data_IF_263362786767
#
_entry.id   IF_263362786767
#
_cell.length_a   1.000
_cell.length_b   1.000
_cell.length_c   1.000
_cell.angle_alpha   90.00
_cell.angle_beta   90.00
_cell.angle_gamma   90.00
#
_symmetry.space_group_name_H-M   'P 1'
#
loop_
_entity.id
_entity.type
_entity.pdbx_description
1 polymer ?
#
# COMPACT_ATOMS: atom_id res chain seq x y z
N UNK A 1 9.96 -2.99 4.95
CA UNK A 1 8.77 -2.21 5.07
C UNK A 1 8.41 -1.45 6.92
N UNK A 2 8.01 -2.39 7.44
CA UNK A 2 7.92 -1.91 9.27
C UNK A 2 8.96 -0.78 9.17
N UNK A 3 9.86 -0.49 9.54
CA UNK A 3 10.88 0.49 9.75
C UNK A 3 10.36 2.01 9.24
N UNK A 4 10.20 2.15 8.00
CA UNK A 4 9.94 3.25 7.32
C UNK A 4 8.09 3.77 7.84
N UNK A 5 7.63 2.74 8.14
CA UNK A 5 6.35 2.97 8.63
C UNK A 5 6.26 3.85 9.85
N UNK A 6 7.00 3.07 10.95
CA UNK A 6 7.73 3.50 12.21
C UNK A 6 8.22 5.35 12.00
N UNK A 7 9.04 4.88 11.17
CA UNK A 7 9.50 6.33 11.05
C UNK A 7 8.80 7.74 10.70
N UNK A 8 7.84 7.09 10.00
CA UNK A 8 6.53 8.18 9.50
C UNK A 8 5.68 8.75 10.63
N UNK A 9 5.41 7.20 10.86
CA UNK A 9 3.79 7.54 11.79
C UNK A 9 4.20 7.28 13.14
N UNK A 10 4.94 7.11 13.76
CA UNK A 10 5.61 6.91 15.41
C UNK A 10 6.30 8.22 15.48
N UNK A 11 7.35 8.11 14.95
CA UNK A 11 8.58 8.68 15.28
C UNK A 11 8.22 10.40 14.12
N UNK A 12 7.26 10.33 13.44
CA UNK A 12 6.61 11.51 12.69
C UNK A 12 7.62 12.16 11.80
N UNK A 13 8.69 11.35 11.37
CA UNK A 13 9.84 11.93 10.54
C UNK A 13 9.49 12.05 9.44
N UNK A 14 9.64 13.35 8.28
CA UNK A 14 8.73 13.40 7.03
C UNK A 14 10.03 13.60 6.13
N UNK A 15 9.92 12.43 5.23
CA UNK A 15 10.95 11.92 4.34
C UNK A 15 10.28 12.30 2.97
N UNK A 16 10.16 13.48 2.59
CA UNK A 16 9.78 14.60 2.00
C UNK A 16 10.70 14.95 0.89
N UNK A 17 12.16 14.66 0.79
CA UNK A 17 13.32 14.64 0.33
C UNK A 17 14.07 13.59 -0.13
N UNK A 18 14.80 13.60 -1.09
CA UNK A 18 15.89 12.18 -1.41
C UNK A 18 16.44 11.98 0.01
N UNK A 19 17.27 13.38 0.31
CA UNK A 19 18.38 13.44 1.30
C UNK A 19 17.82 13.19 2.53
N UNK A 20 16.72 13.21 2.88
CA UNK A 20 15.93 12.80 4.39
C UNK A 20 15.79 11.38 4.28
N UNK A 21 15.25 10.60 3.09
CA UNK A 21 14.79 9.46 2.93
C UNK A 21 16.69 8.37 3.11
N UNK A 22 17.76 9.29 2.12
CA UNK A 22 18.80 8.76 2.43
C UNK A 22 19.42 9.05 3.96
N UNK A 23 19.52 10.06 4.32
CA UNK A 23 19.55 10.12 5.80
C UNK A 23 19.11 9.02 6.78
N UNK A 24 17.82 8.79 6.66
CA UNK A 24 17.14 7.97 7.43
C UNK A 24 17.67 6.55 7.07
N UNK A 25 17.66 5.73 5.32
CA UNK A 25 18.06 4.77 5.64
C UNK A 25 19.58 4.45 6.22
N UNK A 26 20.47 5.53 6.03
CA UNK A 26 21.82 5.21 6.24
C UNK A 26 21.87 4.66 8.46
N UNK A 27 20.76 6.21 8.87
CA UNK A 27 20.29 5.48 10.11
C UNK A 27 19.90 4.33 10.19
N UNK A 28 19.10 3.92 10.17
CA UNK A 28 18.13 2.67 9.93
C UNK A 28 19.25 1.15 9.58
N UNK A 29 20.47 1.80 9.18
CA UNK A 29 21.03 0.45 8.91
C UNK A 29 21.38 0.09 7.47
N UNK A 30 21.34 0.80 6.83
CA UNK A 30 20.81 0.40 5.27
C UNK A 30 21.84 1.22 4.97
N UNK A 31 22.66 0.35 4.11
CA UNK A 31 24.33 0.78 3.48
C UNK A 31 24.00 2.02 2.52
N UNK A 32 24.50 3.48 2.75
CA UNK A 32 23.74 4.06 2.09
C UNK A 32 24.02 4.51 -0.20
N UNK A 33 25.25 3.91 0.14
CA UNK A 33 25.52 3.86 -1.19
C UNK A 33 24.87 3.03 -1.81
N UNK A 34 24.81 1.60 -1.71
CA UNK A 34 23.24 0.73 -2.29
C UNK A 34 22.34 1.20 -2.17
N UNK A 35 21.91 1.69 -1.30
CA UNK A 35 20.40 2.12 -1.34
C UNK A 35 19.97 2.93 -2.25
N UNK A 36 21.13 4.35 -2.01
CA UNK A 36 21.11 5.38 -3.35
C UNK A 36 21.05 4.51 -4.86
N UNK A 37 21.96 3.79 -4.98
CA UNK A 37 21.58 3.03 -6.60
C UNK A 37 20.64 2.47 -6.99
N UNK A 38 20.14 1.42 -6.13
CA UNK A 38 18.81 1.12 -5.98
C UNK A 38 17.10 2.34 -5.91
N UNK A 39 17.76 2.75 -5.55
CA UNK A 39 16.85 4.38 -5.41
C UNK A 39 16.25 4.90 -6.65
N UNK A 40 18.35 5.50 -7.21
CA UNK A 40 17.72 5.59 -8.61
C UNK A 40 17.53 5.08 -9.80
N UNK A 41 18.12 3.45 -9.13
CA UNK A 41 17.86 2.55 -10.39
C UNK A 41 17.04 2.91 -11.93
N UNK A 42 17.33 2.53 -12.84
CA UNK A 42 16.00 2.03 -13.76
C UNK A 42 14.95 1.20 -13.39
N UNK A 43 15.20 0.17 -12.93
CA UNK A 43 14.50 -0.69 -12.60
C UNK A 43 13.13 -0.42 -11.68
N UNK A 44 14.21 0.66 -10.14
CA UNK A 44 12.96 1.27 -9.56
C UNK A 44 11.86 2.45 -10.39
N UNK A 45 12.40 3.42 -11.20
CA UNK A 45 11.76 4.01 -12.20
C UNK A 45 10.78 3.70 -12.80
N UNK A 46 11.46 2.40 -13.64
CA UNK A 46 10.55 1.64 -14.24
C UNK A 46 8.93 0.84 -13.50
N UNK A 47 9.33 0.65 -12.01
CA UNK A 47 8.38 -0.01 -11.23
C UNK A 47 6.82 1.22 -10.48
N UNK A 48 8.18 2.33 -10.67
CA UNK A 48 7.38 3.55 -10.30
C UNK A 48 6.25 4.32 -11.37
N UNK A 49 6.47 3.90 -12.53
CA UNK A 49 5.72 4.07 -13.80
C UNK A 49 5.02 3.17 -13.98
N UNK A 50 5.09 1.85 -13.89
CA UNK A 50 4.15 1.13 -14.03
C UNK A 50 3.62 1.26 -12.73
N UNK A 51 3.46 1.41 -11.57
CA UNK A 51 2.67 1.76 -10.31
C UNK A 51 1.85 2.72 -10.86
N UNK A 52 2.00 3.91 -11.27
CA UNK A 52 0.99 5.35 -11.63
C UNK A 52 0.04 4.64 -12.74
N UNK A 53 0.61 4.03 -13.50
CA UNK A 53 -0.13 3.45 -14.37
C UNK A 53 -1.47 2.35 -14.13
N UNK A 54 -1.06 1.46 -13.18
CA UNK A 54 -2.08 0.79 -12.75
C UNK A 54 -2.91 1.29 -11.55
N UNK A 55 -2.24 2.36 -10.89
CA UNK A 55 -3.32 3.31 -10.10
C UNK A 55 -4.33 3.84 -10.76
N UNK A 56 -4.15 4.72 -12.05
CA UNK A 56 -4.78 4.78 -12.63
C UNK A 56 -6.23 4.14 -13.56
N UNK A 57 -5.37 2.85 -13.87
CA UNK A 57 -6.40 1.96 -14.56
C UNK A 57 -7.08 0.99 -13.08
N UNK A 58 -6.99 1.50 -12.39
CA UNK A 58 -7.85 1.12 -11.33
C UNK A 58 -8.74 2.23 -10.22
N UNK A 59 -8.61 3.33 -11.38
CA UNK A 59 -9.33 4.60 -10.62
C UNK A 59 -8.94 4.49 -8.94
N UNK A 60 -7.99 4.29 -8.40
CA UNK A 60 -7.23 4.62 -7.32
C UNK A 60 -7.52 5.92 -6.63
N UNK A 61 -8.01 6.61 -5.80
CA UNK A 61 -7.79 8.21 -5.30
C UNK A 61 -7.91 7.87 -3.93
N UNK A 62 -8.16 6.93 -2.70
CA UNK A 62 -8.25 6.75 -1.86
C UNK A 62 -6.94 4.95 -1.37
N UNK A 63 -6.54 5.56 0.09
CA UNK A 63 -5.62 4.25 0.50
C UNK A 63 -6.14 3.96 1.89
N UNK A 64 -6.18 2.76 1.94
CA UNK A 64 -5.51 1.35 1.84
C UNK A 64 -6.76 0.61 0.74
N UNK A 65 -6.37 0.69 -0.57
CA UNK A 65 -7.08 -0.06 -1.79
C UNK A 65 -6.39 -1.55 -1.67
N UNK A 66 -7.20 -2.68 -2.31
CA UNK A 66 -6.71 -3.89 -2.85
C UNK A 66 -7.41 -4.52 -3.66
N UNK A 67 -6.45 -4.70 -4.91
CA UNK A 67 -7.30 -5.18 -6.24
C UNK A 67 -6.28 -6.99 -6.15
N UNK A 68 -8.03 -7.52 -6.38
CA UNK A 68 -8.09 -9.19 -6.19
C UNK A 68 -8.51 -9.50 -7.60
N UNK A 69 -7.50 -10.08 -7.69
CA UNK A 69 -7.24 -10.96 -9.56
C UNK A 69 -7.61 -9.70 -10.32
N UNK A 70 -7.21 -8.49 -10.32
CA UNK A 70 -6.54 -7.18 -11.53
C UNK A 70 -8.17 -7.10 -11.72
N UNK A 71 -9.53 -7.46 -11.04
CA UNK A 71 -10.62 -7.50 -11.34
C UNK A 71 -11.71 -7.08 -10.57
N UNK A 72 -11.58 -7.50 -9.23
CA UNK A 72 -12.36 -6.81 -7.80
C UNK A 72 -11.65 -5.98 -7.31
N UNK A 73 -11.99 -5.11 -6.44
CA UNK A 73 -11.26 -4.03 -5.77
C UNK A 73 -12.32 -4.16 -4.30
N UNK A 74 -10.99 -3.34 -2.88
CA UNK A 74 -11.62 -3.36 -1.33
C UNK A 74 -11.11 -2.42 -1.02
N UNK A 75 -11.75 -2.14 0.10
CA UNK A 75 -10.73 -1.16 1.14
C UNK A 75 -11.49 -1.38 2.49
N UNK A 76 -10.88 -1.36 3.80
CA UNK A 76 -11.40 -0.74 5.07
C UNK A 76 -12.85 0.09 4.81
N UNK A 77 -12.51 1.44 4.02
CA UNK A 77 -13.87 1.97 3.97
C UNK A 77 -15.10 1.49 2.96
N UNK A 78 -14.46 0.69 2.44
CA UNK A 78 -15.94 0.43 1.16
C UNK A 78 -16.75 -0.56 1.92
N UNK A 79 -15.75 -1.42 2.49
CA UNK A 79 -16.54 -2.90 3.53
C UNK A 79 -17.30 -2.23 4.42
N UNK A 80 -17.03 -1.08 5.37
CA UNK A 80 -17.63 -0.60 6.57
C UNK A 80 -18.94 0.47 5.65
N UNK A 81 -18.77 0.65 4.63
CA UNK A 81 -20.17 1.16 4.36
C UNK A 81 -21.38 0.93 3.97
N UNK A 82 -21.35 -0.58 4.38
CA UNK A 82 -22.97 -1.16 4.31
C UNK A 82 -23.39 -1.10 5.93
N UNK A 83 -22.15 -1.22 7.27
CA UNK A 83 -22.79 -0.83 8.23
C UNK A 83 -23.71 0.37 8.51
N UNK A 84 -24.89 -0.73 9.24
CA UNK A 84 -25.97 0.21 10.00
C UNK A 84 -25.53 1.45 11.36
N UNK A 85 -24.10 1.05 11.80
CA UNK A 85 -23.31 2.37 12.83
C UNK A 85 -22.30 2.22 12.16
N UNK A 86 -21.15 3.20 12.80
CA UNK A 86 -20.14 3.35 12.38
C UNK A 86 -18.96 2.65 13.01
N UNK A 87 -18.41 2.46 12.64
CA UNK A 87 -17.24 1.44 12.55
C UNK A 87 -16.07 1.80 13.00
N UNK A 88 -15.31 1.57 14.07
CA UNK A 88 -13.95 1.49 14.64
C UNK A 88 -13.27 1.74 13.15
N UNK A 89 -12.07 1.66 13.03
CA UNK A 89 -11.22 1.76 12.16
C UNK A 89 -10.72 0.12 12.37
N UNK A 90 -10.40 -0.30 13.30
CA UNK A 90 -10.42 -1.85 13.42
C UNK A 90 -11.33 -2.91 13.40
N UNK A 91 -12.37 -2.62 13.14
CA UNK A 91 -13.85 -3.36 12.40
C UNK A 91 -13.68 -3.08 11.16
N UNK A 92 -13.46 -1.77 10.31
CA UNK A 92 -13.59 -1.77 9.24
C UNK A 92 -12.30 -2.86 8.77
N UNK A 93 -11.41 -2.54 9.18
CA UNK A 93 -10.34 -3.52 9.06
C UNK A 93 -10.51 -5.11 8.83
N UNK A 94 -11.25 -5.48 10.14
CA UNK A 94 -11.49 -6.93 10.11
C UNK A 94 -12.70 -7.14 9.02
N UNK A 95 -13.64 -6.42 8.36
CA UNK A 95 -14.63 -6.37 7.17
C UNK A 95 -14.11 -5.76 6.61
N UNK A 96 -12.96 -5.42 6.00
CA UNK A 96 -12.42 -5.78 4.54
C UNK A 96 -11.49 -7.44 4.30
N UNK A 97 -11.00 -7.55 5.52
CA UNK A 97 -10.41 -8.72 5.10
C UNK A 97 -11.20 -10.28 4.96
N UNK A 98 -12.75 -10.07 5.52
CA UNK A 98 -13.42 -10.88 5.40
C UNK A 98 -14.19 -10.47 3.86
N UNK A 99 -13.98 -9.53 3.46
CA UNK A 99 -14.71 -9.06 1.89
C UNK A 99 -13.39 -9.74 1.03
N UNK A 100 -11.91 -9.29 1.68
CA UNK A 100 -11.15 -9.56 0.68
C UNK A 100 -11.05 -11.43 0.30
N UNK A 101 -11.62 -11.77 1.31
CA UNK A 101 -11.29 -13.57 1.15
C UNK A 101 -12.92 -14.19 0.65
N UNK A 102 -13.95 -13.43 0.68
CA UNK A 102 -14.77 -13.86 -0.24
C UNK A 102 -14.31 -13.65 -1.80
N UNK A 103 -14.21 -12.43 -1.79
CA UNK A 103 -13.94 -12.51 -3.04
C UNK A 103 -12.33 -12.98 -4.11
N UNK A 104 -11.19 -13.43 -3.17
CA UNK A 104 -10.37 -14.65 -3.63
C UNK A 104 -11.34 -15.71 -4.07
N UNK A 105 -12.52 -16.51 -3.34
CA UNK A 105 -12.89 -17.40 -3.43
C UNK A 105 -13.73 -17.59 -4.39
N UNK A 106 -14.57 -16.19 -4.66
CA UNK A 106 -15.43 -16.11 -6.25
C UNK A 106 -14.49 -16.02 -7.47
N UNK A 107 -13.83 -15.49 -7.10
CA UNK A 107 -12.36 -15.05 -8.44
C UNK A 107 -11.72 -16.57 -8.71
N UNK A 108 -11.59 -17.37 -7.77
CA UNK A 108 -10.78 -18.62 -7.66
C UNK A 108 -12.38 -19.51 -8.90
N UNK A 109 -13.33 -19.63 -8.35
CA UNK A 109 -14.48 -20.47 -8.76
C UNK A 109 -15.05 -19.90 -10.28
N UNK A 110 -14.87 -18.91 -10.91
CA UNK A 110 -15.42 -18.19 -12.11
C UNK A 110 -13.76 -18.19 -12.68
N UNK A 111 -13.05 -19.17 -12.74
CA UNK A 111 -11.66 -19.66 -13.12
C UNK A 111 -12.00 -21.05 -13.89
N UNK A 112 -13.04 -21.68 -13.31
CA UNK A 112 -13.21 -23.10 -13.45
C UNK A 112 -14.27 -22.91 -14.49
#
# INVERSE_FOLDING_TARGET
>A
HAKVFAAMHVEHLRLASDDAVFNWAAKAGIGQAKFVEAYRSFGVQAKLRRATTMMAAYRIDAWPMVAIDGRFMTSPSQSGEAAQAPLSEAQMQQSALQVMDFLVLKAKAEKK
#
